data_IF_632130534645
#
_entry.id   IF_632130534645
#
_cell.length_a   1.000
_cell.length_b   1.000
_cell.length_c   1.000
_cell.angle_alpha   90.00
_cell.angle_beta   90.00
_cell.angle_gamma   90.00
#
_symmetry.space_group_name_H-M   'P 1'
#
loop_
_entity.id
_entity.type
_entity.pdbx_description
1 polymer ?
#
# COMPACT_ATOMS: atom_id res chain seq x y z
N UNK A 1 10.43 10.00 -15.29
CA UNK A 1 10.43 9.62 -14.03
C UNK A 1 11.81 11.14 -13.45
N UNK A 2 11.62 11.96 -13.73
CA UNK A 2 12.53 13.44 -12.40
C UNK A 2 12.31 13.49 -10.91
N UNK A 3 11.25 13.52 -10.43
CA UNK A 3 11.05 13.64 -8.91
C UNK A 3 12.29 13.53 -7.83
N UNK A 4 11.99 11.78 -8.55
CA UNK A 4 12.88 11.18 -7.26
C UNK A 4 14.64 11.54 -7.32
N UNK A 5 14.98 11.38 -8.89
CA UNK A 5 16.22 11.71 -9.15
C UNK A 5 16.90 13.35 -8.61
N UNK A 6 16.05 14.33 -8.75
CA UNK A 6 16.27 15.45 -8.56
C UNK A 6 16.03 16.34 -7.10
N UNK A 7 14.68 15.68 -6.43
CA UNK A 7 14.66 16.37 -4.98
C UNK A 7 14.96 14.88 -3.69
N UNK A 8 15.63 14.01 -3.96
CA UNK A 8 15.64 13.54 -3.76
C UNK A 8 15.19 13.10 -2.00
N UNK A 9 12.96 12.84 -2.39
CA UNK A 9 12.50 12.96 -1.21
C UNK A 9 12.36 11.83 -0.32
N UNK A 10 12.63 11.88 1.29
CA UNK A 10 12.42 11.00 1.91
C UNK A 10 11.53 10.16 2.10
N UNK A 11 10.17 10.56 1.58
CA UNK A 11 9.28 10.37 1.79
C UNK A 11 7.69 10.65 0.39
N UNK A 12 7.17 9.60 -0.56
CA UNK A 12 6.53 9.79 -1.67
C UNK A 12 4.72 8.95 -1.28
N UNK A 13 4.30 10.04 -1.37
CA UNK A 13 2.42 9.64 -0.92
C UNK A 13 2.13 9.42 -2.22
N UNK A 14 1.01 8.46 -2.98
CA UNK A 14 0.77 7.99 -4.25
C UNK A 14 -0.60 7.96 -3.70
N UNK A 15 -2.06 8.39 -4.73
CA UNK A 15 -3.40 8.10 -4.63
C UNK A 15 -3.95 6.99 -5.50
N UNK A 16 -4.27 6.14 -5.32
CA UNK A 16 -4.65 5.19 -6.02
C UNK A 16 -4.09 4.16 -6.80
N UNK A 17 -2.93 3.39 -5.91
CA UNK A 17 -2.35 2.60 -7.16
C UNK A 17 -3.25 1.34 -7.78
N UNK A 18 -3.15 0.92 -8.83
CA UNK A 18 -3.72 -0.13 -9.45
C UNK A 18 -3.83 -0.81 -10.88
N UNK A 19 -2.37 0.20 -11.79
CA UNK A 19 -1.71 -0.20 -12.94
C UNK A 19 -0.31 -1.12 -12.88
N UNK A 20 -0.12 -1.44 -13.95
CA UNK A 20 1.18 -2.27 -14.25
C UNK A 20 2.32 -1.18 -13.99
N UNK A 21 2.09 -0.12 -14.77
CA UNK A 21 3.05 1.00 -14.89
C UNK A 21 2.93 1.52 -13.32
N UNK A 22 2.42 1.32 -12.45
CA UNK A 22 2.65 1.87 -10.80
C UNK A 22 3.58 1.20 -10.29
N UNK A 23 3.11 -0.22 -10.79
CA UNK A 23 3.91 -1.52 -10.34
C UNK A 23 5.54 -1.26 -10.74
N UNK A 24 5.92 -0.70 -11.68
CA UNK A 24 7.31 -0.35 -11.75
C UNK A 24 7.83 0.53 -11.36
N UNK A 25 6.87 1.57 -11.17
CA UNK A 25 7.27 2.64 -10.84
C UNK A 25 7.98 2.36 -8.99
N UNK A 26 7.01 1.39 -8.41
CA UNK A 26 6.90 1.39 -7.50
C UNK A 26 8.56 0.60 -6.83
N UNK A 27 8.75 -0.47 -7.24
CA UNK A 27 9.92 -0.94 -7.34
C UNK A 27 11.37 0.35 -7.68
N UNK A 28 11.17 0.76 -8.51
CA UNK A 28 12.12 2.26 -8.76
C UNK A 28 12.09 2.74 -7.33
N UNK A 29 11.05 2.92 -7.15
CA UNK A 29 10.93 4.20 -5.33
C UNK A 29 11.56 3.49 -4.44
N UNK A 30 11.69 1.95 -4.03
CA UNK A 30 12.00 1.20 -3.31
C UNK A 30 13.74 0.91 -3.20
N UNK A 31 13.97 0.68 -4.69
CA UNK A 31 15.62 0.93 -4.94
C UNK A 31 16.24 2.09 -4.54
N UNK A 32 15.45 3.43 -4.71
CA UNK A 32 16.54 4.43 -4.14
C UNK A 32 16.35 4.71 -2.81
N UNK A 33 15.91 4.23 -1.86
CA UNK A 33 15.91 4.23 -0.32
C UNK A 33 14.52 5.35 0.27
N UNK A 34 13.64 5.29 -0.94
CA UNK A 34 12.67 6.20 -0.69
C UNK A 34 11.27 5.73 0.24
N UNK A 35 10.65 6.11 1.57
CA UNK A 35 9.26 5.69 1.99
C UNK A 35 8.22 5.82 0.95
N UNK A 36 7.32 5.10 0.92
CA UNK A 36 6.32 5.05 0.08
C UNK A 36 4.98 4.83 0.75
N UNK A 37 4.08 5.43 0.69
CA UNK A 37 2.80 5.59 0.98
C UNK A 37 2.01 5.78 -0.08
N UNK A 38 0.82 4.71 -0.25
CA UNK A 38 -0.25 4.02 -1.45
C UNK A 38 -1.51 4.14 -0.86
N UNK A 39 -2.80 4.70 -1.36
CA UNK A 39 -3.81 3.76 -0.77
C UNK A 39 -4.10 2.91 -2.45
N UNK A 40 -5.25 2.30 -1.99
CA UNK A 40 -5.90 1.27 -3.27
C UNK A 40 -7.21 0.74 -2.96
N UNK A 41 -8.14 1.02 -3.67
CA UNK A 41 -9.37 0.19 -3.48
C UNK A 41 -9.52 -0.96 -3.47
N UNK A 42 -10.02 -1.95 -2.25
CA UNK A 42 -10.37 -2.51 -2.39
C UNK A 42 -11.33 -2.99 -0.69
N UNK A 43 -11.68 -4.35 -0.86
CA UNK A 43 -13.25 -4.43 0.31
C UNK A 43 -12.32 -4.94 1.41
N UNK A 44 -11.27 -5.76 1.22
CA UNK A 44 -10.63 -6.55 2.57
C UNK A 44 -8.88 -6.76 1.74
N UNK A 45 -8.09 -7.28 2.56
CA UNK A 45 -6.49 -7.70 2.07
C UNK A 45 -6.71 -8.87 1.59
N UNK A 46 -7.90 -9.92 1.23
CA UNK A 46 -7.93 -11.27 0.42
C UNK A 46 -7.93 -10.20 -0.53
N UNK A 47 -9.31 -9.51 -0.60
CA UNK A 47 -9.48 -8.84 -1.90
C UNK A 47 -8.24 -8.67 -2.78
N UNK A 48 -7.43 -7.42 -1.84
CA UNK A 48 -6.08 -6.83 -3.32
C UNK A 48 -5.45 -8.19 -3.31
N UNK A 49 -5.22 -9.28 -2.53
CA UNK A 49 -4.28 -10.62 -3.18
C UNK A 49 -5.11 -11.10 -3.87
N UNK A 50 -6.05 -11.19 -4.42
CA UNK A 50 -7.18 -11.80 -5.69
C UNK A 50 -6.92 -11.04 -7.25
N UNK A 51 -6.47 -9.77 -6.29
CA UNK A 51 -5.91 -9.17 -7.91
C UNK A 51 -4.91 -8.73 -8.33
N UNK A 52 -4.61 -9.13 -10.09
CA UNK A 52 -2.91 -9.30 -10.72
C UNK A 52 -2.08 -9.23 -10.25
N UNK A 53 -2.46 -7.55 -10.40
CA UNK A 53 -1.39 -6.47 -10.06
C UNK A 53 -1.07 -6.29 -8.11
N UNK A 54 -1.89 -6.18 -7.74
CA UNK A 54 -1.83 -5.81 -6.41
C UNK A 54 -1.61 -7.07 -5.52
N UNK A 55 -1.98 -8.25 -5.93
CA UNK A 55 -1.40 -9.69 -5.45
C UNK A 55 0.12 -9.81 -5.47
N UNK A 56 0.52 -9.41 -6.57
CA UNK A 56 2.16 -9.71 -6.89
C UNK A 56 2.89 -8.47 -5.63
N UNK A 57 2.28 -7.64 -5.77
CA UNK A 57 2.96 -6.13 -4.66
C UNK A 57 2.75 -6.99 -3.38
N UNK A 58 2.04 -7.43 -2.78
CA UNK A 58 1.00 -8.52 -1.07
C UNK A 58 2.33 -9.54 -1.43
N UNK A 59 2.42 -10.55 -2.27
CA UNK A 59 3.53 -11.66 -2.26
C UNK A 59 5.03 -11.30 -2.48
N UNK A 60 5.27 -9.84 -2.98
CA UNK A 60 6.75 -9.32 -3.08
C UNK A 60 6.86 -8.98 -1.68
N UNK A 61 5.76 -8.29 -0.98
CA UNK A 61 6.31 -8.08 0.37
C UNK A 61 6.59 -6.39 0.28
N UNK A 62 5.86 -5.64 -0.87
CA UNK A 62 7.08 -4.27 -0.95
C UNK A 62 6.18 -3.59 0.13
N UNK A 63 5.43 -3.88 0.95
CA UNK A 63 4.76 -2.83 2.44
C UNK A 63 5.21 -3.24 3.37
N UNK A 64 5.50 -2.76 4.07
CA UNK A 64 5.99 -3.30 5.79
C UNK A 64 4.32 -3.00 6.43
N UNK A 65 3.42 -2.58 6.19
CA UNK A 65 2.26 -2.08 6.76
C UNK A 65 0.89 -2.22 6.02
N UNK A 66 -0.01 -2.79 6.04
CA UNK A 66 -1.46 -2.82 5.24
C UNK A 66 -2.27 -1.75 6.31
N UNK A 67 -3.41 -0.99 5.72
CA UNK A 67 -3.83 0.00 6.93
C UNK A 67 -5.09 0.12 6.08
N UNK A 68 -6.22 -1.00 6.86
CA UNK A 68 -7.67 -1.02 5.94
C UNK A 68 -8.63 -0.18 7.03
N UNK A 69 -9.17 1.08 6.20
CA UNK A 69 -9.82 1.78 6.58
C UNK A 69 -11.29 1.61 5.91
N UNK A 70 -12.30 1.95 6.64
CA UNK A 70 -14.00 2.04 6.44
C UNK A 70 -14.33 3.31 6.74
N UNK A 71 -15.81 3.47 6.44
CA UNK A 71 -16.11 4.73 6.80
C UNK A 71 -17.24 4.32 7.34
N UNK A 72 -17.55 2.69 7.88
CA UNK A 72 -18.98 2.50 8.53
C UNK A 72 -19.01 3.26 10.17
N UNK A 73 -18.02 3.58 10.62
CA UNK A 73 -18.58 3.85 12.11
C UNK A 73 -17.87 5.38 12.03
N UNK A 74 -17.75 6.04 10.97
CA UNK A 74 -17.20 7.34 10.31
C UNK A 74 -16.30 7.64 9.84
N UNK A 75 -15.88 8.67 8.89
CA UNK A 75 -14.89 8.97 7.74
C UNK A 75 -13.50 8.52 9.19
N UNK A 76 -12.21 8.34 8.08
CA UNK A 76 -11.43 7.53 8.85
C UNK A 76 -11.11 6.35 9.33
N UNK A 77 -12.42 5.89 10.12
CA UNK A 77 -12.65 4.63 10.72
C UNK A 77 -11.34 3.91 10.66
N UNK A 78 -10.46 3.39 11.05
CA UNK A 78 -9.39 2.22 11.70
C UNK A 78 -9.69 0.33 11.57
N UNK A 79 -10.44 -0.02 10.56
CA UNK A 79 -10.72 -1.08 10.68
C UNK A 79 -9.39 -2.40 11.30
N UNK A 80 -8.52 -2.08 10.42
CA UNK A 80 -7.57 -3.17 10.72
C UNK A 80 -5.94 -2.83 10.38
N UNK A 81 -5.32 -3.57 11.05
CA UNK A 81 -3.34 -2.95 10.21
C UNK A 81 -2.70 -4.61 10.27
N UNK A 82 -2.08 -5.02 9.45
CA UNK A 82 -1.37 -5.91 9.04
C UNK A 82 0.07 -5.43 8.67
N UNK A 83 0.62 -6.77 9.21
CA UNK A 83 2.02 -6.57 8.53
C UNK A 83 2.16 -7.11 6.89
N UNK A 84 3.79 -6.80 6.91
CA UNK A 84 4.06 -7.42 5.52
C UNK A 84 3.71 -8.88 5.25
N UNK A 85 3.65 -9.79 6.05
CA UNK A 85 3.53 -11.11 5.30
C UNK A 85 1.68 -11.24 5.19
N UNK A 86 0.93 -10.18 5.78
CA UNK A 86 -0.42 -10.39 5.74
C UNK A 86 -0.81 -10.79 6.82
N UNK A 87 -0.30 -11.10 7.93
CA UNK A 87 -0.67 -11.55 9.39
C UNK A 87 -1.33 -10.13 10.50
N UNK A 88 -2.49 -10.20 10.83
CA UNK A 88 -2.94 -9.24 11.73
C UNK A 88 -2.41 -8.51 12.86
N UNK A 89 -1.87 -7.69 12.95
CA UNK A 89 -1.41 -6.96 14.25
C UNK A 89 -2.59 -6.27 15.00
N UNK A 90 -3.27 -5.59 14.25
CA UNK A 90 -4.76 -4.86 15.12
C UNK A 90 -5.46 -4.72 14.32
N UNK A 91 -6.76 -5.58 14.92
CA UNK A 91 -8.38 -4.96 14.65
C UNK A 91 -8.63 -4.29 16.12
N UNK A 92 -9.68 -3.20 15.23
CA UNK A 92 -11.10 -2.57 15.87
C UNK A 92 -12.02 -3.63 16.20
N UNK A 93 -12.15 -4.11 17.28
CA UNK A 93 -13.29 -4.76 17.78
C UNK A 93 -14.46 -4.22 17.88
N UNK A 94 -15.36 -4.45 17.31
CA UNK A 94 -16.59 -3.96 17.34
C UNK A 94 -17.37 -3.59 18.60
#
# INVERSE_FOLDING_TARGET
>A
MMLIRSMSPQIIAVDEIGSAEDLEAIDYVIGCGCKLIATVHGSSIEDIQSKPVLGELVKKQLFERYVVMSNRKGVGHLEKIYDASGKLLYCTDG
#
